data_IF_560898854134
#
_entry.id   IF_560898854134
#
_cell.length_a   1.000
_cell.length_b   1.000
_cell.length_c   1.000
_cell.angle_alpha   90.00
_cell.angle_beta   90.00
_cell.angle_gamma   90.00
#
_symmetry.space_group_name_H-M   'P 1'
#
loop_
_entity.id
_entity.type
_entity.pdbx_description
1 polymer ?
#
# COMPACT_ATOMS: atom_id res chain seq x y z
N UNK A 1 14.24 -5.74 11.98
CA UNK A 1 12.90 -5.70 11.27
C UNK A 1 12.29 -4.67 11.14
N UNK A 2 11.29 -3.79 10.33
CA UNK A 2 11.18 -2.82 10.06
C UNK A 2 10.02 -2.56 10.80
N UNK A 3 9.52 -1.68 11.09
CA UNK A 3 8.24 -0.69 11.73
C UNK A 3 7.29 0.08 10.70
N UNK A 4 6.08 0.29 10.24
CA UNK A 4 5.79 1.30 9.67
C UNK A 4 4.41 0.99 10.77
N UNK A 5 3.65 2.07 10.16
CA UNK A 5 2.38 2.24 11.12
C UNK A 5 0.96 2.38 10.18
N UNK A 6 0.04 1.67 10.50
CA UNK A 6 -1.33 2.09 9.47
C UNK A 6 -2.27 2.79 9.68
N UNK A 7 -3.04 3.40 9.06
CA UNK A 7 -4.44 4.24 9.35
C UNK A 7 -3.68 6.01 9.30
N UNK A 8 -2.57 6.50 9.10
CA UNK A 8 -2.13 7.56 8.71
C UNK A 8 -2.94 8.85 8.15
N UNK A 9 -4.17 8.41 7.50
CA UNK A 9 -5.08 9.32 7.06
C UNK A 9 -6.26 9.06 7.32
N UNK A 10 -6.59 8.24 8.49
CA UNK A 10 -7.74 7.39 8.43
C UNK A 10 -8.46 8.14 9.97
N UNK A 11 -9.64 7.27 10.26
CA UNK A 11 -10.45 7.85 11.50
C UNK A 11 -10.01 9.44 12.32
N UNK A 12 -9.12 9.16 13.44
CA UNK A 12 -8.89 10.82 13.44
C UNK A 12 -8.05 11.18 13.20
N UNK A 13 -6.87 10.37 12.51
CA UNK A 13 -5.56 10.89 11.84
C UNK A 13 -6.67 11.13 10.20
N UNK A 14 -7.52 11.84 9.89
CA UNK A 14 -8.61 12.36 8.96
C UNK A 14 -8.33 14.10 8.82
N UNK A 15 -8.23 14.48 10.26
CA UNK A 15 -7.84 15.73 10.90
C UNK A 15 -6.34 16.11 10.39
N UNK A 16 -6.13 17.17 9.91
CA UNK A 16 -4.79 17.30 9.22
C UNK A 16 -4.08 17.69 9.88
N UNK A 17 -4.13 18.34 11.40
CA UNK A 17 -3.40 18.47 12.89
C UNK A 17 -2.97 17.78 13.41
N UNK A 18 -4.01 16.76 14.05
CA UNK A 18 -3.42 15.70 14.25
C UNK A 18 -3.28 13.98 13.61
N UNK A 19 -2.83 14.26 11.98
CA UNK A 19 -2.52 13.35 11.30
C UNK A 19 -0.36 14.20 11.29
N UNK A 20 -0.34 15.32 11.20
CA UNK A 20 1.06 15.99 11.15
C UNK A 20 1.62 15.58 12.49
N UNK A 21 0.81 15.53 13.60
CA UNK A 21 1.35 15.31 15.03
C UNK A 21 1.42 13.90 15.28
N UNK A 22 0.96 13.12 14.38
CA UNK A 22 1.27 11.91 14.67
C UNK A 22 1.95 11.28 14.05
N UNK A 23 2.46 11.55 12.35
CA UNK A 23 3.18 11.74 11.50
C UNK A 23 4.71 11.96 12.13
N UNK A 24 4.90 13.09 12.49
CA UNK A 24 5.86 13.67 13.07
C UNK A 24 6.36 12.78 14.25
N UNK A 25 5.73 12.91 15.07
CA UNK A 25 6.07 11.86 16.43
C UNK A 25 6.92 10.62 16.12
N UNK A 26 5.81 9.14 14.94
CA UNK A 26 6.32 8.65 14.69
C UNK A 26 7.86 8.92 14.02
N UNK A 27 7.88 9.77 13.26
CA UNK A 27 9.23 9.56 12.34
C UNK A 27 10.14 10.51 13.40
N UNK A 28 10.35 11.30 14.49
CA UNK A 28 10.95 11.32 15.17
C UNK A 28 11.50 10.07 16.56
N UNK A 29 10.26 8.86 16.96
CA UNK A 29 10.30 7.79 17.62
C UNK A 29 11.27 6.51 16.61
N UNK A 30 11.62 6.80 15.50
CA UNK A 30 12.10 5.78 14.56
C UNK A 30 11.40 4.93 13.52
N UNK A 31 9.95 5.25 13.77
CA UNK A 31 9.27 4.33 13.00
C UNK A 31 9.45 4.89 11.10
N UNK A 32 9.61 3.35 10.58
CA UNK A 32 10.26 3.07 8.90
C UNK A 32 9.10 4.23 8.18
N UNK A 33 8.30 3.70 8.18
CA UNK A 33 6.80 3.98 7.43
C UNK A 33 5.35 4.42 8.00
N UNK A 34 5.10 5.70 7.31
CA UNK A 34 3.36 5.55 7.36
C UNK A 34 2.77 4.79 6.31
N UNK A 35 1.48 4.28 6.94
CA UNK A 35 0.56 3.55 5.77
C UNK A 35 -0.84 3.88 5.72
N UNK A 36 -1.80 4.31 4.50
CA UNK A 36 -2.93 4.60 4.60
C UNK A 36 -3.55 3.52 3.45
N UNK A 37 -4.92 3.22 4.07
CA UNK A 37 -5.50 2.18 3.08
C UNK A 37 -6.75 3.34 1.85
N UNK A 38 -7.47 2.83 1.55
CA UNK A 38 -8.21 3.44 0.52
C UNK A 38 -9.68 2.50 0.28
N UNK A 39 -10.70 3.63 0.19
CA UNK A 39 -12.18 2.63 -0.12
C UNK A 39 -12.51 4.30 -0.50
N UNK A 40 -12.49 4.44 -1.90
CA UNK A 40 -13.22 5.63 -2.37
C UNK A 40 -14.74 6.08 -2.00
N UNK A 41 -15.32 5.08 -1.89
CA UNK A 41 -16.89 4.78 -1.25
C UNK A 41 -16.95 3.44 -0.43
N UNK A 42 -17.80 3.87 0.80
CA UNK A 42 -18.14 1.98 1.67
C UNK A 42 -19.93 2.60 0.97
N UNK A 43 -20.11 1.24 1.38
CA UNK A 43 -21.53 0.14 1.16
C UNK A 43 -22.19 1.02 2.34
N UNK A 44 -23.32 1.42 1.87
CA UNK A 44 -24.52 2.33 3.12
C UNK A 44 -25.79 1.36 2.81
N UNK A 45 -26.68 0.41 3.45
CA UNK A 45 -26.20 0.12 5.23
C UNK A 45 -24.55 -0.78 4.79
N UNK A 46 -23.98 -0.83 5.84
CA UNK A 46 -22.28 -1.81 6.12
C UNK A 46 -22.99 -3.30 5.51
N UNK A 47 -21.77 -3.21 4.44
CA UNK A 47 -22.48 -4.93 4.32
C UNK A 47 -20.94 -5.45 4.45
N UNK A 48 -20.89 -6.90 4.70
CA UNK A 48 -19.49 -7.52 4.59
C UNK A 48 -18.81 -7.88 2.98
N UNK A 49 -17.58 -7.41 2.65
CA UNK A 49 -17.02 -7.41 3.33
C UNK A 49 -16.08 -5.61 4.00
N UNK A 50 -17.28 -5.15 3.80
CA UNK A 50 -16.93 -3.80 4.59
C UNK A 50 -15.87 -4.20 5.72
N UNK A 51 -14.84 -3.32 5.32
CA UNK A 51 -13.90 -3.35 7.02
C UNK A 51 -14.34 -2.05 7.61
N UNK A 52 -14.95 -0.84 7.61
CA UNK A 52 -15.61 -0.08 8.42
C UNK A 52 -16.86 0.15 7.70
N UNK A 53 -17.74 0.93 8.89
CA UNK A 53 -18.99 2.09 9.03
C UNK A 53 -18.50 2.67 7.67
N UNK A 54 -20.09 2.87 7.29
CA UNK A 54 -19.90 3.90 6.12
C UNK A 54 -19.14 5.40 5.97
N UNK A 55 -19.68 5.88 7.08
CA UNK A 55 -19.49 7.50 7.61
C UNK A 55 -17.86 7.44 8.52
N UNK A 56 -17.10 6.17 8.52
CA UNK A 56 -15.41 6.27 8.53
C UNK A 56 -14.60 7.20 7.90
N UNK A 57 -14.55 8.21 8.25
CA UNK A 57 -13.31 9.46 7.36
C UNK A 57 -11.92 8.79 7.34
N UNK A 58 -11.91 8.76 5.78
CA UNK A 58 -10.61 8.01 4.99
C UNK A 58 -10.39 8.76 3.62
N UNK A 59 -9.14 9.70 3.70
CA UNK A 59 -8.54 10.58 3.45
C UNK A 59 -8.26 9.92 1.66
N UNK A 60 -8.24 10.39 0.62
CA UNK A 60 -7.55 9.88 -0.58
C UNK A 60 -6.14 9.85 -0.26
N UNK A 61 -5.94 8.42 -1.00
CA UNK A 61 -4.33 8.40 -0.24
C UNK A 61 -2.65 9.65 -0.77
N UNK A 62 -3.50 9.76 -2.02
CA UNK A 62 -2.72 10.44 -3.03
C UNK A 62 -2.57 12.27 -2.21
N UNK A 63 -3.50 12.34 -1.54
CA UNK A 63 -3.82 13.77 -1.31
C UNK A 63 -3.10 13.58 0.47
N UNK A 64 -3.58 12.58 1.12
CA UNK A 64 -3.25 12.35 1.94
C UNK A 64 -1.57 12.17 2.59
N UNK A 65 -1.34 11.26 1.66
CA UNK A 65 -0.01 10.82 2.00
C UNK A 65 0.81 12.16 1.18
N UNK A 66 0.51 13.15 0.17
CA UNK A 66 0.76 14.17 0.01
C UNK A 66 1.26 15.75 1.14
N UNK A 67 0.14 15.55 1.83
CA UNK A 67 0.59 16.04 2.79
C UNK A 67 1.19 15.52 4.28
N UNK A 68 1.48 14.62 4.19
CA UNK A 68 2.42 13.97 5.30
C UNK A 68 3.73 14.22 5.24
N UNK A 69 3.73 14.21 3.66
CA UNK A 69 5.10 14.46 2.62
C UNK A 69 5.74 15.69 3.16
N UNK A 70 4.74 16.89 3.35
CA UNK A 70 5.04 17.97 3.21
C UNK A 70 5.85 18.30 4.80
N UNK A 71 5.04 17.51 5.80
CA UNK A 71 5.24 18.17 7.32
C UNK A 71 6.50 16.59 7.88
N UNK A 72 7.02 15.93 7.14
CA UNK A 72 8.10 15.01 7.51
C UNK A 72 9.29 14.89 6.88
N UNK A 73 10.47 14.17 6.84
CA UNK A 73 11.42 14.52 6.48
C UNK A 73 12.12 13.25 5.76
N UNK A 74 11.94 11.94 6.39
CA UNK A 74 12.63 10.24 6.47
C UNK A 74 11.65 9.49 6.38
N UNK A 75 10.77 9.81 7.40
CA UNK A 75 9.31 8.68 7.10
C UNK A 75 9.00 8.82 5.68
N UNK A 76 8.71 6.67 5.24
CA UNK A 76 8.30 6.54 4.21
C UNK A 76 6.81 6.69 4.21
N UNK A 77 6.55 6.34 2.87
CA UNK A 77 5.07 6.78 2.96
C UNK A 77 4.03 5.94 2.19
N UNK A 78 3.39 4.86 2.99
CA UNK A 78 2.56 3.58 1.79
C UNK A 78 1.91 3.64 2.11
N UNK A 79 0.88 3.54 0.87
CA UNK A 79 -0.49 3.33 0.63
C UNK A 79 -0.75 1.78 1.01
N UNK A 80 -1.58 1.42 1.81
CA UNK A 80 -2.03 -0.32 2.37
C UNK A 80 -3.51 -0.68 2.04
N UNK A 81 -3.92 -0.44 0.70
CA UNK A 81 -3.62 0.01 -0.51
C UNK A 81 -4.25 0.98 -1.71
N UNK A 82 -3.50 1.33 -2.43
CA UNK A 82 -4.60 1.77 -3.50
C UNK A 82 -5.31 0.72 -4.63
N UNK A 83 -6.54 0.85 -4.87
CA UNK A 83 -7.64 0.02 -5.67
C UNK A 83 -7.43 0.69 -7.57
N UNK A 84 -6.06 0.07 -7.84
CA UNK A 84 -5.91 0.50 -9.28
C UNK A 84 -6.56 0.20 -10.11
N UNK A 85 -7.22 -0.51 -9.71
CA UNK A 85 -8.51 -1.43 -11.00
C UNK A 85 -9.44 -0.36 -11.47
N UNK A 86 -9.53 0.54 -10.17
CA UNK A 86 -10.67 1.60 -9.97
C UNK A 86 -10.51 2.63 -10.68
N UNK A 87 -9.28 3.21 -11.38
CA UNK A 87 -8.46 4.03 -11.76
C UNK A 87 -8.29 4.51 -13.25
N UNK A 88 -8.01 5.34 -13.57
CA UNK A 88 -7.12 5.62 -15.23
C UNK A 88 -5.50 5.55 -14.65
N UNK A 89 -4.99 4.49 -15.09
CA UNK A 89 -3.99 4.36 -14.69
C UNK A 89 -2.41 5.70 -15.46
N UNK A 90 -3.23 6.29 -16.14
CA UNK A 90 -2.59 7.57 -16.78
C UNK A 90 -2.46 8.27 -15.56
N UNK A 91 -3.36 8.51 -15.41
CA UNK A 91 -3.73 9.35 -14.06
C UNK A 91 -3.26 9.20 -12.91
N UNK A 92 -3.36 7.94 -12.50
CA UNK A 92 -2.61 7.51 -11.36
C UNK A 92 -1.34 7.07 -11.42
N UNK A 93 -0.76 7.28 -12.57
CA UNK A 93 0.92 7.54 -12.89
C UNK A 93 1.26 8.82 -12.98
N UNK A 94 0.49 9.39 -13.18
CA UNK A 94 1.30 11.17 -12.68
C UNK A 94 0.75 11.66 -11.37
N UNK A 95 -0.29 11.20 -10.18
CA UNK A 95 -0.60 11.51 -9.22
C UNK A 95 1.12 10.87 -8.08
N UNK A 96 1.31 9.37 -8.42
CA UNK A 96 2.09 8.57 -7.49
C UNK A 96 3.38 9.55 -7.78
N UNK A 97 3.58 9.56 -9.66
CA UNK A 97 4.84 10.17 -9.78
C UNK A 97 4.95 11.80 -9.32
N UNK A 98 3.93 12.42 -8.92
CA UNK A 98 3.80 13.57 -8.09
C UNK A 98 4.12 13.43 -6.46
N UNK A 99 3.93 12.59 -6.33
CA UNK A 99 3.76 12.38 -4.91
C UNK A 99 5.29 11.99 -4.42
N UNK A 100 5.73 10.80 -5.00
CA UNK A 100 7.11 10.36 -5.14
C UNK A 100 8.31 11.55 -5.11
N UNK A 101 7.70 12.62 -6.23
CA UNK A 101 8.89 13.77 -6.13
C UNK A 101 8.51 14.70 -5.21
N UNK A 102 7.82 15.19 -4.48
CA UNK A 102 7.10 16.03 -3.27
C UNK A 102 7.36 15.15 -1.53
N UNK A 103 7.30 13.71 -1.67
CA UNK A 103 7.76 13.01 -0.42
C UNK A 103 9.36 12.88 -0.80
N UNK A 104 10.38 13.47 -2.07
CA UNK A 104 11.98 12.93 -2.32
C UNK A 104 11.89 11.83 -2.37
N UNK A 105 11.27 10.93 -3.31
CA UNK A 105 11.82 9.13 -3.21
C UNK A 105 11.34 8.68 -1.98
N UNK A 106 10.39 8.76 -1.01
CA UNK A 106 9.64 7.74 -0.34
C UNK A 106 8.68 7.47 0.22
N UNK A 107 8.15 7.40 -1.45
CA UNK A 107 7.24 6.53 -1.42
C UNK A 107 7.12 5.09 -1.80
N UNK A 108 5.74 4.40 -0.91
CA UNK A 108 5.79 3.22 -1.15
C UNK A 108 4.57 2.42 -2.15
N UNK A 109 4.26 2.13 -3.25
CA UNK A 109 3.29 2.23 -3.98
C UNK A 109 2.07 0.81 -3.32
N UNK A 110 1.60 0.46 -2.56
CA UNK A 110 0.47 -0.46 -2.21
C UNK A 110 -0.31 -0.67 -2.96
N UNK A 111 -0.58 -1.88 -4.20
CA UNK A 111 -2.00 -1.71 -4.79
C UNK A 111 -2.49 -2.91 -4.72
N UNK A 112 -3.74 -2.86 -5.02
CA UNK A 112 -4.83 -4.26 -5.03
C UNK A 112 -6.27 -3.99 -5.62
N UNK A 113 -6.48 -5.18 -6.26
CA UNK A 113 -7.68 -5.11 -7.51
C UNK A 113 -9.00 -5.05 -6.95
N UNK A 114 -9.00 -4.65 -5.59
CA UNK A 114 -10.38 -4.41 -4.56
C UNK A 114 -11.25 -5.27 -4.73
N UNK A 115 -12.57 -5.73 -3.96
CA UNK A 115 -12.84 -6.56 -3.29
C UNK A 115 -14.51 -6.26 -2.83
N UNK A 116 -14.96 -4.34 -3.36
CA UNK A 116 -16.12 -4.38 -2.91
C UNK A 116 -17.13 -4.00 -4.38
N UNK A 117 -17.84 -4.81 -4.20
CA UNK A 117 -19.00 -4.83 -5.38
C UNK A 117 -19.53 -3.44 -5.40
N UNK A 118 -19.88 -3.21 -4.57
CA UNK A 118 -20.55 -1.10 -4.60
C UNK A 118 -19.91 -0.48 -5.01
N UNK A 119 -18.37 -0.04 -4.45
CA UNK A 119 -17.58 0.67 -5.05
C UNK A 119 -17.26 0.77 -6.04
N UNK A 120 -17.29 -0.66 -7.24
CA UNK A 120 -16.99 -1.05 -8.75
C UNK A 120 -18.25 -0.41 -9.33
N UNK A 121 -19.78 -0.90 -8.64
CA UNK A 121 -20.12 -0.40 -9.12
C UNK A 121 -21.19 1.62 -9.34
N UNK A 122 -20.32 1.71 -7.97
CA UNK A 122 -20.32 3.57 -8.20
C UNK A 122 -19.62 3.59 -9.08
N UNK A 123 -17.84 3.36 -9.33
CA UNK A 123 -17.37 3.63 -9.99
C UNK A 123 -17.78 3.77 -11.67
N UNK A 124 -18.47 2.99 -11.86
CA UNK A 124 -18.58 2.62 -13.39
C UNK A 124 -18.04 1.43 -13.93
N UNK A 125 -17.19 0.70 -13.00
CA UNK A 125 -16.54 -0.56 -13.32
C UNK A 125 -16.32 -1.80 -13.23
N UNK A 126 -16.60 -2.61 -14.27
CA UNK A 126 -17.05 -4.07 -14.30
C UNK A 126 -15.96 -4.54 -13.45
N UNK A 127 -16.95 -5.65 -12.26
CA UNK A 127 -15.98 -6.43 -11.10
C UNK A 127 -15.05 -7.16 -11.81
N UNK A 128 -15.66 -7.97 -12.53
CA UNK A 128 -14.98 -9.67 -13.22
C UNK A 128 -13.97 -8.66 -14.01
N UNK A 129 -13.72 -7.57 -14.43
CA UNK A 129 -12.04 -6.91 -15.21
C UNK A 129 -11.35 -7.17 -14.00
N UNK A 130 -11.18 -6.61 -12.69
CA UNK A 130 -10.20 -6.18 -12.14
C UNK A 130 -8.90 -6.45 -12.21
N UNK A 131 -8.91 -8.15 -12.27
CA UNK A 131 -7.59 -8.76 -12.28
C UNK A 131 -6.97 -8.11 -13.43
N UNK A 132 -7.74 -8.18 -14.63
CA UNK A 132 -7.00 -7.93 -15.93
C UNK A 132 -6.74 -6.60 -15.66
N UNK A 133 -7.40 -5.25 -15.60
CA UNK A 133 -7.26 -4.09 -15.16
C UNK A 133 -5.82 -3.51 -14.12
N UNK A 134 -6.26 -4.87 -12.93
CA UNK A 134 -4.44 -4.07 -12.50
C UNK A 134 -3.05 -4.46 -12.84
N UNK A 135 -3.20 -5.57 -13.96
CA UNK A 135 -2.01 -6.48 -14.61
C UNK A 135 -1.45 -5.21 -15.47
N UNK A 136 -2.94 -5.03 -16.44
CA UNK A 136 -2.56 -3.80 -17.69
C UNK A 136 -2.14 -2.60 -16.98
N UNK A 137 -2.76 -1.90 -15.77
CA UNK A 137 -2.33 -0.76 -15.24
C UNK A 137 -1.12 -0.48 -14.60
N UNK A 138 -0.20 -1.98 -14.03
CA UNK A 138 0.87 -1.80 -13.94
C UNK A 138 1.59 -1.67 -14.82
N UNK A 139 1.77 -2.26 -15.62
CA UNK A 139 2.15 -2.26 -16.79
C UNK A 139 2.39 -0.80 -17.86
N UNK A 140 1.15 0.03 -17.81
CA UNK A 140 1.22 1.15 -18.45
C UNK A 140 1.74 2.07 -17.72
N UNK A 141 1.66 2.04 -16.31
CA UNK A 141 2.07 3.09 -15.46
C UNK A 141 3.64 2.82 -15.44
N UNK A 142 4.36 1.25 -15.52
CA UNK A 142 5.58 1.46 -15.75
C UNK A 142 6.14 2.21 -16.89
N UNK A 143 5.52 2.02 -18.57
CA UNK A 143 5.54 2.48 -19.54
C UNK A 143 5.81 3.81 -19.44
N UNK A 144 5.02 4.65 -18.82
CA UNK A 144 4.88 6.39 -18.25
C UNK A 144 6.03 6.72 -17.62
N UNK A 145 6.68 5.98 -16.87
CA UNK A 145 7.70 6.20 -15.73
C UNK A 145 8.77 5.83 -16.36
N UNK A 146 9.46 5.11 -17.23
CA UNK A 146 10.72 4.28 -17.42
C UNK A 146 11.14 4.65 -19.03
N UNK A 147 9.98 4.72 -19.88
CA UNK A 147 10.04 4.69 -21.19
C UNK A 147 10.41 6.28 -21.83
N UNK A 148 11.91 6.09 -22.41
CA UNK A 148 11.84 7.66 -22.99
C UNK A 148 10.80 8.42 -23.71
N UNK A 149 9.61 7.45 -24.54
CA UNK A 149 9.37 7.99 -25.24
C UNK A 149 8.30 6.70 -25.04
N UNK A 150 7.12 7.40 -23.95
CA UNK A 150 5.92 6.10 -23.43
C UNK A 150 4.96 5.96 -24.58
N UNK A 151 5.11 4.80 -24.73
CA UNK A 151 4.09 4.00 -25.68
C UNK A 151 3.33 2.73 -25.05
N UNK A 152 2.15 2.72 -24.90
CA UNK A 152 1.54 1.23 -24.49
C UNK A 152 -0.01 0.91 -25.51
N UNK A 153 -0.30 -0.03 -25.70
CA UNK A 153 -1.12 -0.59 -26.05
C UNK A 153 -1.96 -1.95 -25.39
N UNK A 154 -2.97 -1.86 -24.51
CA UNK A 154 -3.29 -2.86 -24.09
C UNK A 154 -5.18 -2.52 -24.01
N UNK A 155 -6.09 -3.43 -23.73
CA UNK A 155 -7.13 -3.62 -23.82
C UNK A 155 -8.15 -2.54 -23.00
N UNK A 156 -7.56 -2.05 -21.93
CA UNK A 156 -8.34 -1.14 -21.07
C UNK A 156 -7.71 0.14 -21.62
N UNK A 157 -6.45 0.41 -21.43
CA UNK A 157 -5.25 1.72 -21.94
C UNK A 157 -4.78 1.59 -23.30
N UNK A 158 -4.76 2.91 -23.81
CA UNK A 158 -3.91 3.06 -24.61
C UNK A 158 -3.02 4.20 -25.33
N UNK A 159 -1.84 4.41 -25.00
CA UNK A 159 -1.57 5.73 -25.39
C UNK A 159 -0.24 6.14 -26.29
N UNK A 160 0.19 7.03 -26.86
CA UNK A 160 1.55 6.90 -27.42
C UNK A 160 1.49 8.47 -27.82
N UNK A 161 3.06 8.93 -28.41
CA UNK A 161 3.31 10.37 -28.56
C UNK A 161 3.07 11.41 -27.25
N UNK A 162 3.03 11.02 -26.19
CA UNK A 162 2.63 11.57 -24.80
C UNK A 162 3.89 11.54 -24.48
N UNK A 163 4.07 12.35 -22.68
CA UNK A 163 4.82 12.56 -21.67
C UNK A 163 4.72 13.13 -20.51
N UNK A 164 5.15 11.85 -19.80
CA UNK A 164 4.32 12.31 -18.17
C UNK A 164 5.20 12.47 -17.18
N UNK A 165 5.16 14.34 -17.18
CA UNK A 165 6.61 15.06 -16.49
C UNK A 165 5.67 15.42 -15.03
N UNK A 166 6.53 15.41 -13.71
CA UNK A 166 7.73 14.87 -13.93
C UNK A 166 8.20 13.49 -13.64
N UNK A 167 8.81 12.55 -13.92
CA UNK A 167 9.08 10.98 -13.35
C UNK A 167 9.11 11.27 -11.96
N UNK A 168 8.76 9.52 -11.17
CA UNK A 168 9.49 9.55 -10.57
C UNK A 168 10.81 9.59 -9.50
N UNK A 169 11.15 10.08 -8.42
CA UNK A 169 12.68 10.51 -8.19
C UNK A 169 13.22 9.10 -7.80
N UNK A 170 12.42 8.25 -7.43
CA UNK A 170 13.08 6.71 -7.48
C UNK A 170 13.32 6.14 -8.49
N UNK A 171 14.81 5.43 -8.73
CA UNK A 171 14.97 4.93 -9.95
C UNK A 171 14.12 3.50 -9.73
N UNK A 172 13.72 3.18 -11.33
CA UNK A 172 12.41 2.47 -11.16
C UNK A 172 11.18 2.80 -10.90
N UNK A 173 10.71 3.88 -10.30
CA UNK A 173 9.48 4.50 -10.17
C UNK A 173 9.35 3.42 -8.38
N UNK A 174 8.14 4.68 -7.69
CA UNK A 174 8.54 3.90 -6.72
C UNK A 174 7.83 2.27 -6.40
N UNK A 175 8.74 1.84 -5.05
CA UNK A 175 8.61 0.45 -5.39
C UNK A 175 7.02 0.02 -5.18
N UNK A 176 6.78 -1.31 -5.87
CA UNK A 176 5.42 -1.82 -6.08
C UNK A 176 5.33 -2.75 -5.19
N UNK A 177 4.47 -3.01 -4.10
CA UNK A 177 4.22 -3.87 -2.90
C UNK A 177 2.39 -4.61 -3.23
N UNK A 178 2.11 -5.42 -3.72
CA UNK A 178 0.87 -6.24 -4.19
C UNK A 178 0.19 -7.00 -2.64
N UNK A 179 -1.21 -6.21 -2.61
CA UNK A 179 -2.29 -6.38 -1.60
C UNK A 179 -3.01 -7.47 -2.00
N UNK A 180 -3.31 -8.47 -0.75
CA UNK A 180 -4.09 -9.66 -1.20
C UNK A 180 -3.57 -11.01 -1.18
N UNK A 181 -3.87 -12.25 -0.90
CA UNK A 181 -4.01 -13.47 -1.07
C UNK A 181 -4.46 -14.19 -1.62
N UNK A 182 -5.18 -14.20 -2.87
CA UNK A 182 -5.09 -14.97 -4.04
C UNK A 182 -4.41 -15.21 -4.90
N UNK A 183 -4.40 -16.62 -5.51
CA UNK A 183 -3.07 -17.21 -6.42
C UNK A 183 -2.67 -15.79 -7.65
N UNK A 184 -4.06 -15.54 -7.68
CA UNK A 184 -3.72 -14.34 -8.81
C UNK A 184 -2.74 -13.13 -8.30
N UNK A 185 -2.96 -12.78 -6.89
CA UNK A 185 -2.46 -11.75 -6.40
C UNK A 185 -0.98 -11.94 -6.28
N UNK A 186 -0.51 -13.34 -5.78
CA UNK A 186 0.58 -14.14 -5.41
C UNK A 186 1.51 -14.35 -6.83
N UNK A 187 0.82 -13.96 -7.89
CA UNK A 187 1.05 -14.66 -8.81
C UNK A 187 2.04 -12.90 -9.43
N UNK A 188 1.30 -11.65 -9.56
CA UNK A 188 1.25 -10.45 -9.92
C UNK A 188 2.29 -10.23 -8.61
N UNK A 189 2.43 -10.29 -7.70
CA UNK A 189 3.59 -10.10 -6.68
C UNK A 189 4.71 -11.00 -7.02
N UNK A 190 4.79 -12.06 -7.53
CA UNK A 190 6.63 -12.80 -8.14
C UNK A 190 6.99 -11.98 -9.59
N UNK A 191 5.93 -11.84 -10.59
CA UNK A 191 5.69 -11.31 -11.53
C UNK A 191 6.31 -9.73 -11.72
N UNK A 192 5.34 -8.85 -11.05
CA UNK A 192 5.52 -7.11 -11.16
C UNK A 192 5.76 -6.67 -10.01
N UNK A 193 6.30 -6.94 -8.80
CA UNK A 193 6.47 -6.42 -7.66
C UNK A 193 7.54 -6.71 -6.75
N UNK A 194 8.07 -5.41 -6.24
CA UNK A 194 8.79 -5.30 -5.58
C UNK A 194 8.71 -6.27 -3.84
N UNK A 195 7.48 -6.02 -3.36
CA UNK A 195 7.18 -7.02 -2.38
C UNK A 195 5.23 -7.45 -2.32
N UNK A 196 5.72 -7.94 -1.26
CA UNK A 196 4.00 -8.78 -0.92
C UNK A 196 3.40 -7.80 0.07
N UNK A 197 2.02 -7.55 0.57
CA UNK A 197 1.68 -6.86 1.44
C UNK A 197 0.50 -8.00 2.22
N UNK A 198 0.06 -7.96 3.69
CA UNK A 198 -0.65 -8.73 4.27
C UNK A 198 -1.43 -7.96 4.83
N UNK A 199 -2.90 -7.93 5.32
CA UNK A 199 -3.40 -7.26 5.87
C UNK A 199 -4.35 -7.59 7.06
N UNK A 200 -4.10 -7.50 7.89
CA UNK A 200 -4.98 -8.01 9.47
C UNK A 200 -4.92 -9.29 9.26
N UNK A 201 -3.79 -10.28 9.47
CA UNK A 201 -3.38 -11.75 9.15
C UNK A 201 -2.53 -12.12 10.90
N UNK A 202 -3.19 -13.40 11.10
CA UNK A 202 -2.37 -13.78 11.91
C UNK A 202 -1.07 -14.69 11.71
N UNK A 203 -0.16 -15.43 12.77
CA UNK A 203 0.64 -16.07 11.96
C UNK A 203 0.54 -17.23 11.37
N UNK A 204 -0.39 -17.90 11.15
CA UNK A 204 -0.84 -19.33 10.67
C UNK A 204 -1.21 -18.60 9.40
N UNK A 205 -1.93 -17.70 8.91
CA UNK A 205 -2.91 -17.16 7.95
C UNK A 205 -1.45 -16.52 7.38
N UNK A 206 -0.31 -15.96 7.43
CA UNK A 206 0.80 -15.40 7.52
C UNK A 206 2.23 -16.72 6.66
N UNK A 207 1.67 -17.98 7.27
CA UNK A 207 2.90 -18.85 6.81
C UNK A 207 2.18 -19.73 5.86
N UNK A 208 1.28 -19.52 5.71
CA UNK A 208 0.39 -20.66 4.55
C UNK A 208 -0.08 -19.76 3.51
N UNK A 209 0.07 -18.24 3.29
CA UNK A 209 0.43 -17.27 2.25
C UNK A 209 1.85 -17.30 1.68
N UNK A 210 2.65 -17.34 2.76
CA UNK A 210 4.31 -17.41 2.26
C UNK A 210 4.55 -19.11 1.79
N UNK A 211 4.09 -19.87 2.21
CA UNK A 211 3.71 -21.02 1.50
C UNK A 211 3.61 -21.23 0.32
N UNK A 212 2.55 -20.64 -0.10
CA UNK A 212 2.16 -20.38 -1.24
C UNK A 212 2.89 -20.05 -1.93
N UNK A 213 3.29 -18.53 -1.73
CA UNK A 213 4.33 -17.96 -2.51
C UNK A 213 5.42 -18.42 -3.04
N UNK A 214 6.08 -19.47 -2.03
CA UNK A 214 6.91 -20.13 -2.45
C UNK A 214 7.02 -21.33 -3.50
N UNK A 215 6.02 -21.84 -3.51
CA UNK A 215 5.38 -23.29 -4.55
C UNK A 215 5.12 -22.43 -5.76
N UNK A 216 4.37 -20.98 -5.98
CA UNK A 216 4.60 -20.39 -6.68
C UNK A 216 5.99 -19.98 -7.85
N UNK A 217 6.61 -19.72 -6.47
CA UNK A 217 8.06 -19.05 -7.16
C UNK A 217 8.70 -20.47 -7.49
N UNK A 218 8.45 -21.80 -7.41
CA UNK A 218 8.69 -22.92 -8.14
C UNK A 218 8.52 -22.73 -9.33
N UNK A 219 7.69 -22.32 -9.96
CA UNK A 219 7.05 -22.42 -11.14
C UNK A 219 6.99 -21.18 -11.85
N UNK A 220 7.40 -19.91 -11.21
CA UNK A 220 7.24 -18.61 -12.21
C UNK A 220 9.21 -18.36 -11.85
N UNK A 221 9.66 -18.06 -12.95
CA UNK A 221 10.78 -17.12 -12.78
C UNK A 221 10.41 -15.86 -12.43
N UNK A 222 10.93 -14.95 -11.32
CA UNK A 222 10.87 -13.56 -10.89
C UNK A 222 11.90 -13.03 -11.65
N UNK A 223 11.27 -11.94 -12.35
CA UNK A 223 12.18 -10.78 -13.04
C UNK A 223 13.61 -10.31 -11.97
N UNK A 224 14.68 -10.47 -12.27
CA UNK A 224 15.54 -10.21 -11.82
C UNK A 224 15.56 -8.30 -11.42
N UNK A 225 15.40 -7.58 -12.23
CA UNK A 225 15.07 -5.91 -11.92
C UNK A 225 14.43 -5.67 -10.71
N UNK A 226 13.29 -6.93 -10.13
CA UNK A 226 12.66 -6.78 -9.33
C UNK A 226 13.44 -7.06 -7.67
N UNK A 227 14.48 -7.82 -7.97
CA UNK A 227 15.00 -7.54 -6.72
C UNK A 227 14.42 -8.73 -5.71
N UNK A 228 15.05 -8.76 -4.59
CA UNK A 228 14.18 -9.38 -3.19
C UNK A 228 13.51 -9.44 -3.38
N UNK A 229 12.55 -10.36 -3.12
CA UNK A 229 10.90 -10.04 -2.50
C UNK A 229 10.97 -9.31 -1.07
N UNK A 230 9.99 -8.20 -0.62
CA UNK A 230 10.02 -7.99 0.94
C UNK A 230 8.65 -8.13 1.25
N UNK A 231 8.34 -8.71 2.17
CA UNK A 231 7.51 -9.31 3.06
C UNK A 231 7.00 -7.93 3.84
N UNK A 232 5.71 -7.32 3.23
CA UNK A 232 5.36 -6.32 4.86
C UNK A 232 3.62 -6.89 5.41
N UNK A 233 3.83 -6.61 6.07
CA UNK A 233 2.01 -7.36 6.91
C UNK A 233 1.53 -6.41 7.86
N UNK A 234 0.29 -6.36 8.24
CA UNK A 234 -0.38 -5.72 9.26
C UNK A 234 -0.88 -6.90 10.13
N UNK A 235 -0.31 -7.13 11.36
CA UNK A 235 -0.55 -8.48 12.50
C UNK A 235 -1.93 -8.06 12.13
N UNK A 236 -3.01 -9.30 12.70
CA UNK A 236 -3.64 -9.11 13.30
C UNK A 236 -3.76 -9.00 15.18
N UNK A 237 -4.00 -7.92 15.90
CA UNK A 237 -4.25 -8.21 17.52
C UNK A 237 -2.91 -7.10 17.65
N UNK A 238 -2.54 -7.32 18.89
CA UNK A 238 -1.01 -6.55 19.45
C UNK A 238 -0.41 -7.19 19.86
N UNK A 239 1.23 -6.29 18.88
CA UNK A 239 2.24 -6.60 19.03
C UNK A 239 2.81 -7.14 20.31
N UNK A 240 3.61 -8.44 20.21
CA UNK A 240 4.89 -9.14 21.49
C UNK A 240 6.11 -9.02 20.92
N UNK A 241 7.12 -9.24 21.80
CA UNK A 241 8.36 -9.44 21.66
C UNK A 241 8.23 -10.66 20.91
N UNK A 242 7.63 -12.01 21.13
CA UNK A 242 7.89 -13.50 21.34
C UNK A 242 6.82 -13.36 19.93
N UNK A 243 5.52 -12.04 19.52
CA UNK A 243 5.04 -12.53 17.89
C UNK A 243 5.93 -11.48 16.59
N UNK A 244 6.73 -10.38 17.53
CA UNK A 244 7.91 -9.99 16.77
C UNK A 244 9.00 -11.27 16.43
N UNK A 245 9.12 -11.82 16.74
CA UNK A 245 10.45 -13.01 16.35
C UNK A 245 10.21 -14.09 15.73
N UNK A 246 8.71 -14.19 16.59
CA UNK A 246 7.89 -15.20 15.28
C UNK A 246 7.81 -14.76 13.64
N UNK A 247 7.17 -13.47 13.35
CA UNK A 247 7.14 -13.17 12.20
C UNK A 247 8.60 -13.00 11.68
N UNK A 248 9.20 -12.67 12.05
CA UNK A 248 11.08 -12.46 11.67
C UNK A 248 11.55 -13.65 11.31
N UNK A 249 11.18 -14.54 11.88
CA UNK A 249 11.24 -16.34 11.53
C UNK A 249 10.64 -17.06 10.50
N UNK A 250 9.14 -16.59 10.18
CA UNK A 250 8.69 -16.39 8.79
C UNK A 250 9.22 -15.87 7.83
N UNK A 251 10.00 -14.63 7.80
CA UNK A 251 10.46 -14.20 6.41
C UNK A 251 9.65 -13.05 6.87
N UNK A 252 8.98 -12.09 7.39
CA UNK A 252 8.37 -10.80 7.85
C UNK A 252 9.52 -9.90 7.46
N UNK A 253 9.57 -9.05 6.45
CA UNK A 253 10.37 -8.14 6.59
C UNK A 253 10.43 -6.36 7.35
N UNK A 254 8.41 -6.19 7.29
CA UNK A 254 7.82 -5.07 7.85
C UNK A 254 7.11 -5.35 8.45
N UNK A 255 6.78 -4.59 9.61
CA UNK A 255 5.30 -5.16 10.43
C UNK A 255 4.51 -3.27 10.34
N UNK A 256 3.80 -3.42 10.10
CA UNK A 256 2.70 -2.59 9.85
C UNK A 256 1.62 -2.68 11.02
N UNK A 257 1.84 -2.56 11.97
CA UNK A 257 0.56 -2.26 12.81
C UNK A 257 -0.61 -1.49 13.08
N UNK A 258 -2.08 -1.28 13.30
CA UNK A 258 -2.99 -0.57 13.40
C UNK A 258 -3.04 0.39 14.15
N UNK A 259 -3.20 1.71 14.35
CA UNK A 259 -2.94 3.01 15.08
C UNK A 259 -4.51 2.38 15.68
N UNK A 260 -4.80 2.74 16.43
CA UNK A 260 -6.05 3.27 17.88
C UNK A 260 -6.57 4.64 16.96
N UNK A 261 -8.29 4.32 16.63
CA UNK A 261 -9.15 5.33 16.14
C UNK A 261 -9.53 5.93 17.18
N UNK A 262 -9.35 5.89 18.28
CA UNK A 262 -10.13 6.46 19.52
C UNK A 262 -9.66 8.02 20.04
N UNK A 263 -8.96 8.41 19.95
CA UNK A 263 -8.08 9.41 20.28
C UNK A 263 -6.54 9.42 20.64
N UNK A 264 -6.24 10.92 20.17
CA UNK A 264 -4.51 11.05 19.81
C UNK A 264 -3.65 11.00 21.23
N UNK A 265 -4.52 10.77 21.99
CA UNK A 265 -3.70 10.65 23.66
C UNK A 265 -3.68 8.89 23.05
N UNK A 266 -4.39 8.15 22.90
CA UNK A 266 -4.64 7.09 22.87
C UNK A 266 -3.31 6.53 21.53
N UNK A 267 -3.84 6.67 20.44
CA UNK A 267 -2.37 6.38 19.88
C UNK A 267 -0.99 7.07 20.49
N UNK A 268 -0.39 8.11 21.28
CA UNK A 268 0.34 8.57 22.02
C UNK A 268 0.73 7.65 23.25
N UNK A 269 0.31 7.14 23.77
CA UNK A 269 0.67 6.06 24.84
C UNK A 269 0.85 4.79 24.17
N UNK A 270 -0.11 4.19 22.73
CA UNK A 270 0.36 3.10 21.94
C UNK A 270 1.63 2.97 21.28
N UNK A 271 1.89 4.27 21.04
CA UNK A 271 3.60 4.25 20.06
C UNK A 271 4.56 4.66 21.12
N UNK A 272 4.61 5.17 22.53
CA UNK A 272 5.25 5.00 23.36
C UNK A 272 5.76 3.45 24.03
N UNK A 273 4.36 2.78 23.74
CA UNK A 273 4.45 1.11 23.57
C UNK A 273 5.26 -0.06 22.77
N UNK A 274 5.17 0.76 21.82
CA UNK A 274 6.28 0.31 20.67
C UNK A 274 7.40 0.47 20.32
N UNK A 275 7.59 1.73 20.88
CA UNK A 275 8.78 2.48 20.88
C UNK A 275 10.42 1.22 21.43
N UNK A 276 9.89 0.89 22.62
CA UNK A 276 11.26 -0.23 22.79
C UNK A 276 11.11 -0.99 22.00
N UNK A 277 10.54 -1.75 21.13
CA UNK A 277 10.68 -3.08 20.50
C UNK A 277 10.96 -2.47 18.86
N UNK A 278 11.33 -1.29 18.29
CA UNK A 278 12.14 -0.65 17.41
C UNK A 278 13.69 -0.84 17.12
N UNK A 279 14.03 -1.24 17.98
CA UNK A 279 15.75 -1.65 18.06
C UNK A 279 16.30 -2.65 17.62
#
# INVERSE_FOLDING_TARGET
MKFGLFGACSGICADPDVAARVAQRAEAAGFESLWTGEHVVLPEPRQAPSPAEPDFPMLHPATGLAYLAAVTRRIRLGTGIVLIAQRNPVVLAKEMASLDVLSRGRLILGIGAGYLHQEFRALGIPFEERGARTDEAIDAMRALWLQPHPAFRGRFTSFNNVQAQPRPTQPGGPPIVIGGSSDAALRRTLLKAQGWYGFAMDEAQVEQVLARLARLGEQLERPPELGPLEISLSPRGALTPERIARFAELGVHRLIPLMPQDSEVAIARWLDGLEPMLG
#
